data_IF_007863347837
#
_entry.id   IF_007863347837
#
_cell.length_a   1.000
_cell.length_b   1.000
_cell.length_c   1.000
_cell.angle_alpha   90.00
_cell.angle_beta   90.00
_cell.angle_gamma   90.00
#
_symmetry.space_group_name_H-M   'P 1'
#
loop_
_entity.id
_entity.type
_entity.pdbx_description
1 polymer ?
#
# COMPACT_ATOMS: atom_id res chain seq x y z
N UNK A 1 3.23 29.96 9.23
CA UNK A 1 3.85 28.56 8.42
C UNK A 1 3.58 27.10 8.90
N UNK A 2 3.67 25.89 9.00
CA UNK A 2 3.40 25.19 9.78
C UNK A 2 4.01 23.73 8.96
N UNK A 3 4.26 23.85 7.78
CA UNK A 3 5.41 22.83 7.68
C UNK A 3 6.94 22.55 7.81
N UNK A 4 7.52 24.05 7.52
CA UNK A 4 8.60 23.84 8.60
C UNK A 4 9.22 23.20 10.24
N UNK A 5 8.15 22.76 10.84
CA UNK A 5 7.55 22.37 11.87
C UNK A 5 8.02 20.82 11.58
N UNK A 6 7.70 19.93 10.26
CA UNK A 6 7.90 18.53 10.03
C UNK A 6 9.41 18.32 9.96
N UNK A 7 10.15 19.02 8.95
CA UNK A 7 11.30 19.64 8.96
C UNK A 7 11.94 19.66 10.11
N UNK A 8 11.91 20.33 10.94
CA UNK A 8 12.99 20.80 12.18
C UNK A 8 12.19 19.45 13.47
N UNK A 9 11.06 18.75 13.54
CA UNK A 9 10.67 17.31 14.08
C UNK A 9 11.72 16.42 13.90
N UNK A 10 11.81 15.97 12.76
CA UNK A 10 12.61 15.05 12.14
C UNK A 10 14.58 15.00 12.55
N UNK A 11 14.44 16.71 12.61
CA UNK A 11 16.14 17.20 13.07
C UNK A 11 16.02 16.55 14.13
N UNK A 12 15.42 16.48 15.57
CA UNK A 12 14.93 16.34 16.41
C UNK A 12 14.43 15.04 17.03
N UNK A 13 14.81 13.88 16.32
CA UNK A 13 14.89 12.66 16.39
C UNK A 13 13.56 12.10 16.44
N UNK A 14 12.48 12.80 16.05
CA UNK A 14 10.82 12.19 16.48
C UNK A 14 11.13 11.54 15.03
N UNK A 15 10.91 9.78 15.61
CA UNK A 15 11.10 8.65 14.06
C UNK A 15 9.61 9.05 13.40
N UNK A 16 8.29 9.60 13.84
CA UNK A 16 7.33 9.36 12.87
C UNK A 16 6.31 11.16 13.06
N UNK A 17 6.17 12.18 12.09
CA UNK A 17 5.69 13.33 12.73
C UNK A 17 4.20 13.13 11.92
N UNK A 18 2.98 12.98 12.32
CA UNK A 18 1.73 12.54 11.61
C UNK A 18 1.19 14.08 12.05
N UNK A 19 0.91 14.70 10.48
CA UNK A 19 0.42 15.77 10.65
C UNK A 19 -1.13 15.19 10.27
N UNK A 20 -1.98 16.15 10.61
CA UNK A 20 -3.48 15.95 10.59
C UNK A 20 -3.98 16.58 9.55
N UNK A 21 -3.63 17.70 8.90
CA UNK A 21 -3.87 18.17 7.48
C UNK A 21 -3.11 17.49 6.34
N UNK A 22 -2.17 16.55 6.76
CA UNK A 22 -1.79 15.87 5.68
C UNK A 22 -2.30 14.58 5.51
N UNK A 23 -2.70 13.87 6.40
CA UNK A 23 -3.38 13.35 6.69
C UNK A 23 -5.08 13.42 5.81
N UNK A 24 -5.60 14.50 6.04
CA UNK A 24 -7.22 14.92 5.38
C UNK A 24 -6.49 15.05 3.74
N UNK A 25 -6.04 15.49 3.48
CA UNK A 25 -4.95 16.02 2.05
C UNK A 25 -4.89 14.75 1.68
N UNK A 26 -4.21 13.48 2.24
CA UNK A 26 -3.91 12.49 1.47
C UNK A 26 -5.38 11.71 1.01
N UNK A 27 -6.12 11.91 2.18
CA UNK A 27 -7.25 11.38 1.86
C UNK A 27 -8.16 12.12 0.77
N UNK A 28 -7.83 13.39 0.11
CA UNK A 28 -9.01 14.12 -0.48
C UNK A 28 -8.31 13.54 -1.64
N UNK A 29 -6.80 13.53 -1.75
CA UNK A 29 -6.12 13.21 -3.09
C UNK A 29 -6.47 11.58 -3.25
N UNK A 30 -6.73 11.17 -2.61
CA UNK A 30 -7.32 9.73 -2.61
C UNK A 30 -8.64 9.24 -3.25
N UNK A 31 -9.40 9.97 -2.47
CA UNK A 31 -10.71 9.59 -3.25
C UNK A 31 -10.37 11.13 -4.86
N UNK A 32 -9.90 11.34 -5.20
CA UNK A 32 -9.67 12.27 -6.39
C UNK A 32 -9.10 11.67 -7.83
N UNK A 33 -8.40 10.66 -7.39
CA UNK A 33 -7.40 9.45 -8.12
C UNK A 33 -8.34 8.68 -8.57
N UNK A 34 -9.29 8.12 -8.29
CA UNK A 34 -10.48 7.49 -9.32
C UNK A 34 -10.16 6.00 -9.19
N UNK A 35 -9.23 5.55 -8.54
CA UNK A 35 -8.71 3.97 -8.09
C UNK A 35 -9.16 3.36 -6.66
N UNK A 36 -9.08 2.02 -6.35
CA UNK A 36 -9.29 1.82 -4.89
C UNK A 36 -7.61 1.42 -4.41
N UNK A 37 -6.77 2.86 -5.11
CA UNK A 37 -5.67 2.44 -4.50
C UNK A 37 -5.73 3.24 -3.02
N UNK A 38 -6.18 2.94 -2.02
CA UNK A 38 -5.90 3.16 -0.73
C UNK A 38 -4.57 3.91 -0.53
N UNK A 39 -4.44 5.20 -0.14
CA UNK A 39 -3.00 5.53 0.61
C UNK A 39 -1.87 4.81 0.06
N UNK A 40 -1.07 6.14 -0.89
CA UNK A 40 0.45 6.05 -1.03
C UNK A 40 1.12 6.73 -0.23
N UNK A 41 2.17 6.14 0.71
CA UNK A 41 3.15 6.36 1.71
C UNK A 41 4.58 6.59 0.81
N UNK A 42 4.67 7.65 0.74
CA UNK A 42 6.71 7.92 0.02
C UNK A 42 7.23 7.52 1.32
N UNK A 43 8.56 6.71 1.40
CA UNK A 43 9.79 6.32 2.39
C UNK A 43 10.39 7.05 1.56
N UNK A 44 10.93 8.69 2.71
CA UNK A 44 11.85 9.11 2.31
C UNK A 44 13.24 8.67 2.04
N UNK A 45 13.75 8.64 1.10
CA UNK A 45 14.97 8.16 0.67
C UNK A 45 15.34 6.81 -0.32
N UNK A 46 13.37 6.09 -0.31
CA UNK A 46 13.63 4.91 -0.68
C UNK A 46 13.14 5.53 -2.11
N UNK A 47 13.29 4.45 -3.61
CA UNK A 47 12.57 4.15 -4.79
C UNK A 47 11.54 3.61 -4.37
N UNK A 48 10.76 3.55 -3.53
CA UNK A 48 9.89 2.43 -3.02
C UNK A 48 8.35 3.03 -2.25
N UNK A 49 7.42 2.86 -2.85
CA UNK A 49 5.98 3.42 -2.16
C UNK A 49 5.63 2.10 -1.22
N UNK A 50 4.49 2.57 -0.40
CA UNK A 50 3.76 1.51 0.44
C UNK A 50 2.04 1.93 -0.09
N UNK A 51 1.51 0.91 -0.72
CA UNK A 51 0.17 1.05 -1.60
C UNK A 51 -0.39 0.01 -0.42
N UNK A 52 -1.57 0.95 -0.55
CA UNK A 52 -3.21 -0.32 -0.04
C UNK A 52 -4.01 -0.50 -1.23
N UNK A 53 -4.24 -1.92 -1.61
CA UNK A 53 -5.35 -2.35 -2.52
C UNK A 53 -6.09 -2.97 -2.00
N UNK A 54 -7.69 -3.44 -3.11
CA UNK A 54 -8.40 -4.37 -2.35
C UNK A 54 -8.30 -5.33 -3.70
N UNK A 55 -8.26 -6.35 -3.31
CA UNK A 55 -8.34 -7.95 -4.31
C UNK A 55 -9.92 -7.93 -5.03
N UNK A 56 -9.50 -7.25 -6.27
CA UNK A 56 -10.98 -7.36 -7.68
C UNK A 56 -10.88 -8.99 -7.20
N UNK A 57 -12.39 -9.04 -7.71
CA UNK A 57 -13.23 -10.76 -8.27
C UNK A 57 -12.52 -11.08 -9.67
N UNK A 58 -12.04 -12.01 -9.71
CA UNK A 58 -11.55 -12.52 -10.96
C UNK A 58 -9.76 -11.68 -11.12
N UNK A 59 -9.12 -11.13 -10.09
CA UNK A 59 -7.88 -10.71 -9.99
C UNK A 59 -6.98 -11.64 -10.05
N UNK A 60 -5.50 -11.71 -11.12
CA UNK A 60 -4.77 -12.58 -10.90
C UNK A 60 -4.33 -12.98 -9.54
N UNK A 61 -3.94 -12.81 -8.76
CA UNK A 61 -3.64 -13.16 -7.53
C UNK A 61 -5.06 -13.84 -6.75
N UNK A 62 -6.19 -13.40 -7.13
CA UNK A 62 -7.63 -14.28 -6.20
C UNK A 62 -6.98 -15.64 -6.00
N UNK A 63 -7.39 -16.43 -4.67
CA UNK A 63 -7.72 -17.70 -4.79
C UNK A 63 -6.27 -18.63 -4.84
N UNK A 64 -5.13 -17.66 -5.32
CA UNK A 64 -4.08 -18.29 -5.37
C UNK A 64 -3.06 -18.11 -4.13
N UNK A 65 -1.87 -19.08 -3.83
CA UNK A 65 -1.09 -19.19 -2.62
C UNK A 65 -0.32 -17.93 -3.44
N UNK A 66 0.47 -17.22 -2.31
CA UNK A 66 1.08 -16.16 -2.56
C UNK A 66 2.53 -16.98 -3.17
N UNK A 67 3.22 -18.00 -3.18
CA UNK A 67 4.10 -18.17 -3.78
C UNK A 67 3.88 -18.56 -5.10
N UNK A 68 3.04 -18.92 -5.43
CA UNK A 68 2.26 -19.27 -6.55
C UNK A 68 2.08 -18.26 -7.62
N UNK A 69 1.35 -17.00 -6.97
CA UNK A 69 0.77 -15.83 -7.46
C UNK A 69 1.67 -15.09 -8.87
N UNK A 70 3.03 -15.42 -8.46
CA UNK A 70 4.16 -15.24 -9.63
C UNK A 70 4.18 -13.18 -9.47
N UNK A 71 3.85 -12.75 -8.58
CA UNK A 71 3.99 -11.12 -7.92
C UNK A 71 5.73 -10.80 -8.64
N UNK A 72 5.44 -9.40 -9.02
CA UNK A 72 7.03 -8.81 -9.33
C UNK A 72 7.79 -9.17 -8.18
N UNK A 73 9.01 -9.20 -8.28
CA UNK A 73 10.12 -8.87 -7.63
C UNK A 73 10.23 -8.19 -6.90
N UNK A 74 10.30 -6.97 -7.27
CA UNK A 74 10.13 -5.50 -6.98
C UNK A 74 8.91 -5.20 -6.00
N UNK A 75 7.68 -6.35 -6.19
CA UNK A 75 6.60 -6.31 -5.20
C UNK A 75 6.24 -6.98 -3.79
N UNK A 76 6.22 -6.54 -2.48
CA UNK A 76 6.11 -7.29 -1.08
C UNK A 76 4.81 -7.29 -0.63
N UNK A 77 4.00 -8.44 -0.71
CA UNK A 77 2.71 -8.12 0.46
C UNK A 77 2.94 -8.40 1.55
N UNK A 78 3.19 -7.17 2.37
CA UNK A 78 2.85 -7.29 4.01
C UNK A 78 2.04 -7.91 4.90
N UNK A 79 0.93 -6.92 4.24
CA UNK A 79 -0.29 -7.43 5.39
C UNK A 79 -1.34 -7.87 4.46
N UNK A 80 -2.29 -8.20 5.15
CA UNK A 80 -3.64 -8.06 4.51
C UNK A 80 -5.01 -8.00 5.92
N UNK A 81 -5.98 -7.02 5.41
CA UNK A 81 -6.88 -6.96 6.17
C UNK A 81 -8.31 -7.91 5.83
N UNK A 82 -8.64 -8.79 6.21
CA UNK A 82 -10.11 -9.87 6.04
C UNK A 82 -11.20 -9.60 6.68
N UNK A 83 -12.45 -9.12 6.38
CA UNK A 83 -12.95 -7.70 7.50
C UNK A 83 -12.50 -7.07 8.60
N UNK A 84 -12.40 -7.55 10.00
CA UNK A 84 -11.66 -6.47 11.06
C UNK A 84 -10.27 -7.12 11.35
N UNK A 85 -10.20 -8.11 10.82
CA UNK A 85 -8.59 -9.11 11.06
C UNK A 85 -7.82 -8.89 9.92
N UNK A 86 -6.98 -8.52 11.05
CA UNK A 86 -5.24 -8.27 9.98
C UNK A 86 -4.35 -9.38 10.24
N UNK A 87 -3.76 -9.71 8.98
CA UNK A 87 -3.02 -11.10 9.08
C UNK A 87 -2.08 -10.35 8.55
N UNK A 88 -0.38 -10.87 9.14
CA UNK A 88 1.09 -10.65 8.32
C UNK A 88 0.87 -12.08 7.17
N UNK A 89 1.18 -12.29 5.84
CA UNK A 89 0.94 -13.41 4.84
C UNK A 89 2.18 -14.22 5.43
N UNK A 90 2.06 -15.64 4.52
CA UNK A 90 3.63 -16.02 4.66
C UNK A 90 2.93 -17.00 3.02
N UNK A 91 4.20 -17.73 2.12
CA UNK A 91 3.60 -18.25 1.10
C UNK A 91 2.37 -18.80 0.95
N UNK A 92 2.29 -20.12 1.69
CA UNK A 92 0.30 -20.58 1.52
C UNK A 92 -0.61 -19.62 1.82
N UNK A 93 -0.19 -18.23 2.22
CA UNK A 93 -1.38 -17.47 2.39
C UNK A 93 -2.06 -17.29 0.93
N UNK A 94 -3.86 -17.24 0.60
CA UNK A 94 -4.11 -17.41 -0.16
C UNK A 94 -5.58 -15.99 -0.18
N UNK A 95 -5.40 -15.00 -0.64
CA UNK A 95 -5.94 -13.81 -0.64
C UNK A 95 -7.13 -14.06 -1.38
N UNK A 96 -8.29 -13.35 -1.04
CA UNK A 96 -9.83 -13.37 -1.59
C UNK A 96 -10.14 -12.18 -1.92
N UNK A 97 -10.94 -12.12 -2.73
CA UNK A 97 -11.60 -11.11 -3.17
C UNK A 97 -12.42 -10.26 -2.42
N UNK A 98 -12.34 -8.66 -1.92
CA UNK A 98 -12.39 -7.75 -0.89
C UNK A 98 -11.51 -7.87 0.24
N UNK A 99 -10.34 -8.77 0.45
CA UNK A 99 -9.54 -8.41 1.07
C UNK A 99 -8.32 -6.99 0.47
N UNK A 100 -8.31 -6.54 1.79
CA UNK A 100 -7.36 -5.01 1.99
C UNK A 100 -5.76 -5.64 2.27
N UNK A 101 -5.01 -5.21 1.06
CA UNK A 101 -3.99 -5.58 0.95
C UNK A 101 -2.88 -4.47 1.34
N UNK A 102 -1.63 -4.42 2.09
CA UNK A 102 -0.72 -3.68 2.29
C UNK A 102 0.08 -4.20 1.48
N UNK A 103 1.00 -3.52 0.56
CA UNK A 103 1.99 -3.41 -0.02
C UNK A 103 3.23 -2.79 -0.34
N UNK A 104 4.11 -3.50 -0.09
CA UNK A 104 5.63 -2.45 -0.53
C UNK A 104 6.25 -2.88 -1.98
N UNK A 105 6.20 -1.32 -2.91
CA UNK A 105 6.79 -1.50 -4.00
C UNK A 105 7.48 -0.69 -4.71
N UNK A 106 8.56 -0.96 -5.52
CA UNK A 106 9.29 -0.12 -6.16
C UNK A 106 8.27 0.74 -6.95
N UNK A 107 8.51 2.27 -6.49
CA UNK A 107 7.31 3.19 -7.55
C UNK A 107 7.62 2.87 -9.15
N UNK A 108 8.58 2.82 -9.54
CA UNK A 108 8.63 2.60 -10.97
C UNK A 108 7.73 0.85 -11.56
N UNK A 109 7.18 0.61 -10.55
CA UNK A 109 6.61 -1.24 -10.69
C UNK A 109 4.82 -1.03 -9.90
N UNK A 110 4.80 0.24 -9.69
CA UNK A 110 3.60 -0.22 -8.51
C UNK A 110 2.02 0.08 -9.92
N UNK A 111 1.94 0.24 -10.75
CA UNK A 111 1.38 0.14 -11.73
C UNK A 111 1.28 -1.37 -12.13
N UNK A 112 2.47 -1.82 -12.16
CA UNK A 112 2.31 -3.07 -13.34
C UNK A 112 1.80 -4.19 -12.13
N UNK A 113 2.40 -3.82 -10.28
CA UNK A 113 2.08 -4.78 -9.26
C UNK A 113 0.03 -4.52 -9.42
N UNK A 114 -0.34 -3.79 -9.46
CA UNK A 114 -1.65 -3.08 -8.68
C UNK A 114 -2.43 -4.18 -10.27
N UNK A 115 -1.95 -4.39 -11.66
CA UNK A 115 -2.25 -5.64 -12.39
C UNK A 115 -3.25 -6.74 -11.57
N UNK A 116 -2.08 -7.73 -10.77
CA UNK A 116 -2.37 -8.60 -9.85
C UNK A 116 -3.72 -8.53 -8.90
N UNK A 117 -4.01 -6.97 -8.38
CA UNK A 117 -5.07 -7.50 -7.59
C UNK A 117 -6.38 -6.95 -8.63
N UNK A 118 -6.31 -6.58 -9.59
CA UNK A 118 -7.47 -6.18 -10.64
C UNK A 118 -8.02 -4.67 -10.45
N UNK A 119 -6.98 -4.30 -9.85
CA UNK A 119 -6.90 -2.62 -10.52
C UNK A 119 -6.22 -2.21 -11.84
N UNK A 120 -6.54 -1.40 -12.66
CA UNK A 120 -6.35 -0.96 -14.31
C UNK A 120 -6.42 0.03 -14.28
#
# INVERSE_FOLDING_TARGET
NRNEYIDLMEKVGVTIALSARLLSASEVLAFARGGDVARVTLLEGARAEALEVIVRPGAPVAGKKLMDARLPRECLVCAYVRGEQAAIPNGMTELQPGDRVILFVLKSFANKALTYFGDD
#
